data_IF_124601377523
#
_entry.id   IF_124601377523
#
_cell.length_a   1.000
_cell.length_b   1.000
_cell.length_c   1.000
_cell.angle_alpha   90.00
_cell.angle_beta   90.00
_cell.angle_gamma   90.00
#
_symmetry.space_group_name_H-M   'P 1'
#
loop_
_entity.id
_entity.type
_entity.pdbx_description
1 polymer ?
#
# COMPACT_ATOMS: atom_id res chain seq x y z
N UNK A 1 30.55 -21.15 46.38
CA UNK A 1 29.16 -21.00 45.19
C UNK A 1 29.82 -20.21 44.52
N UNK A 2 30.48 -19.51 43.35
CA UNK A 2 30.79 -18.29 42.91
C UNK A 2 29.39 -18.02 42.59
N UNK A 3 29.07 -17.39 42.73
CA UNK A 3 27.98 -16.24 42.16
C UNK A 3 28.35 -15.72 40.79
N UNK A 4 27.56 -16.23 39.79
CA UNK A 4 27.78 -15.77 38.37
C UNK A 4 27.25 -14.69 38.65
N UNK A 5 27.73 -13.55 38.12
CA UNK A 5 27.06 -11.87 37.82
C UNK A 5 27.08 -11.90 36.29
N UNK A 6 25.55 -11.66 36.27
CA UNK A 6 24.88 -11.24 35.00
C UNK A 6 25.56 -10.47 33.82
N UNK A 7 26.23 -9.50 34.74
CA UNK A 7 27.48 -8.69 33.69
C UNK A 7 28.53 -9.32 33.23
N UNK A 8 28.70 -10.57 33.69
CA UNK A 8 29.67 -11.78 32.98
C UNK A 8 29.62 -12.78 32.10
N UNK A 9 28.62 -12.88 31.63
CA UNK A 9 27.56 -13.29 30.67
C UNK A 9 28.46 -13.47 29.74
N UNK A 10 28.42 -13.78 28.74
CA UNK A 10 29.01 -13.94 27.19
C UNK A 10 28.01 -13.38 26.38
N UNK A 11 28.60 -12.34 25.60
CA UNK A 11 26.97 -11.54 24.91
C UNK A 11 26.17 -12.68 23.93
N UNK A 12 26.36 -13.68 23.20
CA UNK A 12 25.59 -14.54 22.83
C UNK A 12 24.41 -15.04 23.62
N UNK A 13 24.83 -15.42 24.79
CA UNK A 13 24.27 -15.57 25.79
C UNK A 13 22.98 -14.49 26.37
N UNK A 14 23.92 -13.18 26.83
CA UNK A 14 23.08 -11.99 26.75
C UNK A 14 22.14 -11.55 25.79
N UNK A 15 22.47 -11.56 24.11
CA UNK A 15 21.37 -11.53 23.32
C UNK A 15 20.17 -12.47 23.27
N UNK A 16 20.75 -13.92 23.43
CA UNK A 16 19.28 -14.90 23.63
C UNK A 16 18.47 -14.42 24.43
N UNK A 17 19.14 -13.77 25.78
CA UNK A 17 17.88 -13.44 26.79
C UNK A 17 17.24 -12.33 26.51
N UNK A 18 17.86 -11.12 25.91
CA UNK A 18 17.33 -9.91 25.25
C UNK A 18 16.55 -10.46 24.26
N UNK A 19 16.25 -11.10 23.72
CA UNK A 19 15.35 -11.83 22.41
C UNK A 19 13.90 -11.86 23.26
N UNK A 20 13.79 -12.52 24.50
CA UNK A 20 12.71 -12.63 25.43
C UNK A 20 12.34 -11.55 25.97
N UNK A 21 12.78 -10.65 26.18
CA UNK A 21 12.41 -9.53 26.77
C UNK A 21 11.46 -8.69 25.61
N UNK A 22 10.34 -8.07 26.76
CA UNK A 22 9.60 -6.69 25.60
C UNK A 22 10.49 -5.59 25.67
N UNK A 23 9.85 -4.78 24.85
CA UNK A 23 10.70 -3.43 24.55
C UNK A 23 10.93 -2.83 25.63
N UNK A 24 9.86 -2.48 26.54
CA UNK A 24 9.72 -1.80 27.50
C UNK A 24 11.19 -2.47 28.67
N UNK A 25 11.28 -3.89 28.50
CA UNK A 25 12.61 -4.25 29.89
C UNK A 25 13.68 -4.00 29.10
N UNK A 26 13.95 -4.16 27.90
CA UNK A 26 15.07 -4.19 27.38
C UNK A 26 15.73 -2.47 27.34
N UNK A 27 14.61 -1.33 27.07
CA UNK A 27 14.96 -0.19 27.72
C UNK A 27 15.47 0.20 29.41
N UNK A 28 14.92 -0.78 30.12
CA UNK A 28 15.03 -0.88 31.51
C UNK A 28 16.12 -1.80 31.54
N UNK A 29 16.94 -2.51 31.00
CA UNK A 29 18.16 -3.14 31.30
C UNK A 29 19.07 -2.01 30.57
N UNK A 30 18.95 -1.54 29.61
CA UNK A 30 19.77 -0.27 29.09
C UNK A 30 20.33 1.03 30.48
N UNK A 31 19.66 0.78 31.44
CA UNK A 31 19.79 1.97 32.33
C UNK A 31 20.50 1.33 33.68
N UNK A 32 20.34 -0.04 33.64
CA UNK A 32 21.20 -0.80 34.47
C UNK A 32 22.67 -0.76 34.81
N UNK A 33 23.10 -0.74 33.33
CA UNK A 33 24.88 -0.85 33.32
C UNK A 33 25.26 0.13 32.48
N UNK A 34 26.46 0.83 32.40
CA UNK A 34 27.05 0.93 31.28
C UNK A 34 27.19 0.12 30.40
N UNK A 35 27.77 -1.24 30.85
CA UNK A 35 28.32 -2.52 29.90
C UNK A 35 26.62 -2.92 29.07
N UNK A 36 26.00 -3.25 29.81
CA UNK A 36 24.44 -3.58 29.07
C UNK A 36 24.24 -2.90 28.04
N UNK A 37 24.35 -1.31 28.65
CA UNK A 37 23.95 -0.12 27.61
C UNK A 37 24.83 -0.21 26.57
N UNK A 38 26.07 -0.24 26.39
CA UNK A 38 27.09 -0.73 25.27
C UNK A 38 26.19 -1.32 24.37
N UNK A 39 26.74 -2.92 24.73
CA UNK A 39 26.01 -3.77 24.08
C UNK A 39 24.65 -3.80 23.42
N UNK A 40 23.52 -3.29 24.49
CA UNK A 40 22.27 -3.08 23.72
C UNK A 40 22.33 -2.29 22.60
N UNK A 41 22.94 -1.11 23.00
CA UNK A 41 22.95 0.01 21.39
C UNK A 41 23.85 0.14 20.65
N UNK A 42 24.65 -1.12 20.70
CA UNK A 42 25.77 -1.74 19.28
C UNK A 42 25.27 -2.67 18.89
N UNK A 43 24.05 -3.38 19.38
CA UNK A 43 24.07 -4.36 18.40
C UNK A 43 22.65 -4.23 17.42
N UNK A 44 22.96 -4.00 16.33
CA UNK A 44 22.16 -4.22 15.58
C UNK A 44 21.14 -5.32 15.64
N UNK A 45 21.74 -6.75 15.42
CA UNK A 45 20.68 -8.18 15.53
C UNK A 45 19.27 -7.77 16.49
N UNK A 46 19.72 -7.36 18.15
CA UNK A 46 18.67 -7.17 18.63
C UNK A 46 17.53 -6.01 18.36
N UNK A 47 17.92 -4.91 17.40
CA UNK A 47 17.05 -3.91 17.07
C UNK A 47 16.37 -4.50 16.05
N UNK A 48 16.90 -5.21 15.12
CA UNK A 48 16.07 -6.11 13.86
C UNK A 48 15.31 -7.11 14.37
N UNK A 49 15.53 -7.61 15.36
CA UNK A 49 14.51 -8.47 15.74
C UNK A 49 13.49 -8.29 16.65
N UNK A 50 13.68 -6.81 17.51
CA UNK A 50 12.32 -6.18 18.32
C UNK A 50 12.13 -5.82 17.32
N UNK A 51 11.79 -4.85 15.99
CA UNK A 51 11.45 -4.08 15.27
C UNK A 51 10.87 -4.84 14.11
N UNK A 52 11.08 -6.31 13.84
CA UNK A 52 10.51 -7.30 13.21
C UNK A 52 9.55 -7.90 13.89
N UNK A 53 9.61 -7.90 15.06
CA UNK A 53 8.40 -8.25 16.18
C UNK A 53 7.65 -7.26 16.54
N UNK A 54 7.60 -5.98 17.01
CA UNK A 54 6.47 -5.06 16.74
C UNK A 54 6.11 -4.59 15.67
N UNK A 55 6.71 -4.84 14.54
CA UNK A 55 6.31 -4.39 13.48
C UNK A 55 4.62 -5.25 13.02
N UNK A 56 4.73 -7.12 13.86
CA UNK A 56 3.29 -7.35 13.30
C UNK A 56 2.16 -6.70 14.08
N UNK A 57 2.85 -5.94 15.40
CA UNK A 57 1.62 -5.46 16.09
C UNK A 57 1.33 -4.02 16.04
N UNK A 58 2.14 -3.28 15.66
CA UNK A 58 2.61 -1.81 16.03
C UNK A 58 3.04 -1.18 14.27
N UNK A 59 2.12 -0.25 13.58
CA UNK A 59 2.89 0.81 12.68
C UNK A 59 4.01 1.41 13.07
N UNK A 60 5.70 0.37 12.50
CA UNK A 60 6.58 1.09 12.48
C UNK A 60 6.58 2.60 11.56
N UNK A 61 7.20 3.36 12.60
CA UNK A 61 7.44 4.74 11.52
C UNK A 61 8.83 4.81 10.84
N UNK A 62 9.26 3.90 10.00
CA UNK A 62 9.79 3.86 9.03
C UNK A 62 10.36 4.85 8.14
N UNK A 63 11.16 5.01 7.20
CA UNK A 63 11.72 5.95 6.20
C UNK A 63 11.12 5.41 4.88
N UNK A 64 9.91 5.63 4.13
CA UNK A 64 9.47 4.83 3.37
C UNK A 64 10.25 4.64 2.27
N UNK A 65 11.02 5.40 1.44
CA UNK A 65 11.89 5.48 0.37
C UNK A 65 13.66 4.65 0.73
N UNK A 66 13.78 4.17 1.94
CA UNK A 66 14.86 3.40 2.74
C UNK A 66 14.82 2.48 2.88
N UNK A 67 15.21 1.06 2.64
CA UNK A 67 15.18 -0.16 3.16
C UNK A 67 15.30 -0.47 4.65
N UNK A 68 14.89 -1.01 4.91
CA UNK A 68 14.80 -2.12 6.44
C UNK A 68 16.85 -1.95 6.82
N UNK A 69 17.14 -2.56 5.61
CA UNK A 69 18.64 -3.45 6.06
C UNK A 69 19.95 -1.96 5.46
N UNK A 70 18.91 -1.00 5.36
CA UNK A 70 19.79 0.41 5.21
C UNK A 70 20.01 1.17 6.54
N UNK A 71 18.75 0.95 7.40
CA UNK A 71 19.05 2.08 8.74
C UNK A 71 20.35 1.83 9.50
N UNK A 72 21.05 2.07 10.09
CA UNK A 72 21.81 2.12 11.37
C UNK A 72 21.24 1.55 12.59
N UNK A 73 21.81 1.21 13.44
CA UNK A 73 21.35 0.46 14.62
C UNK A 73 21.23 1.69 15.33
N UNK A 74 21.76 2.57 15.44
CA UNK A 74 20.89 3.86 16.60
C UNK A 74 19.11 4.41 15.70
N UNK A 75 19.23 4.55 14.52
CA UNK A 75 17.95 4.27 13.62
C UNK A 75 16.71 3.55 13.77
N UNK A 76 17.24 2.16 13.90
CA UNK A 76 16.25 0.75 14.17
C UNK A 76 15.94 1.10 16.20
N UNK A 77 16.58 1.20 16.75
CA UNK A 77 16.46 1.72 18.09
C UNK A 77 15.52 2.89 18.54
N UNK A 78 15.80 3.97 17.24
CA UNK A 78 14.71 4.82 17.47
C UNK A 78 13.76 4.88 17.07
N UNK A 79 13.25 4.21 15.80
CA UNK A 79 12.30 3.60 15.59
C UNK A 79 11.35 2.49 16.45
N UNK A 80 11.67 1.93 17.34
CA UNK A 80 11.41 1.56 17.80
C UNK A 80 10.70 2.11 19.25
N UNK A 81 11.48 3.16 19.45
CA UNK A 81 11.11 3.98 20.96
C UNK A 81 10.07 4.56 20.59
N UNK A 82 10.13 4.82 19.04
CA UNK A 82 8.92 6.49 19.16
C UNK A 82 7.84 5.60 18.36
N UNK A 83 7.83 4.07 18.04
CA UNK A 83 6.08 3.50 18.28
C UNK A 83 6.23 3.01 19.48
N UNK A 84 6.54 2.82 20.29
CA UNK A 84 6.48 2.92 21.99
C UNK A 84 5.96 4.08 22.51
N UNK A 85 6.34 4.97 21.83
CA UNK A 85 5.41 6.37 22.71
C UNK A 85 5.00 6.84 21.91
N UNK A 86 4.64 6.22 20.67
CA UNK A 86 3.33 6.63 19.66
C UNK A 86 2.20 5.77 20.25
N UNK A 87 2.45 4.71 20.80
CA UNK A 87 1.52 3.57 20.83
C UNK A 87 0.51 4.07 22.30
N UNK A 88 1.63 4.39 23.36
CA UNK A 88 1.21 4.68 24.54
C UNK A 88 0.54 6.16 24.66
N UNK A 89 0.41 7.25 23.40
CA UNK A 89 0.32 8.34 23.54
C UNK A 89 -0.95 8.42 22.94
N UNK A 90 -1.11 7.15 22.03
CA UNK A 90 -2.24 7.18 21.07
C UNK A 90 -3.67 6.23 22.42
N UNK A 91 -2.94 5.27 22.98
CA UNK A 91 -3.65 4.69 24.20
C UNK A 91 -4.07 5.79 25.40
N UNK A 92 -3.44 6.84 25.25
CA UNK A 92 -3.90 7.47 26.61
C UNK A 92 -5.16 8.78 26.47
N UNK A 93 -5.74 8.80 27.46
CA UNK A 93 -7.10 9.11 27.44
C UNK A 93 -6.64 10.83 27.75
N UNK A 94 -5.58 11.42 27.96
CA UNK A 94 -5.49 12.57 28.57
C UNK A 94 -4.48 13.11 28.08
N UNK A 95 -3.65 12.52 26.20
CA UNK A 95 -2.90 13.03 25.60
C UNK A 95 -3.36 13.85 24.57
N UNK A 96 -2.76 15.34 24.77
CA UNK A 96 -2.47 16.59 23.69
C UNK A 96 -1.68 15.94 22.68
N UNK A 97 -2.30 16.18 21.25
CA UNK A 97 -1.11 16.13 20.18
C UNK A 97 -0.09 17.28 20.50
N UNK A 98 1.25 16.46 20.58
CA UNK A 98 2.30 17.54 20.94
C UNK A 98 2.25 18.90 19.89
N UNK A 99 1.90 18.92 18.73
CA UNK A 99 1.68 20.38 18.03
C UNK A 99 0.02 20.45 17.38
N UNK A 100 -0.40 21.68 17.64
CA UNK A 100 -1.83 22.09 17.26
C UNK A 100 -2.22 21.19 15.65
N UNK A 101 -3.23 21.03 15.88
CA UNK A 101 -4.08 20.68 14.41
C UNK A 101 -3.81 21.05 13.54
N UNK A 102 -3.46 21.19 12.64
CA UNK A 102 -3.22 22.15 11.45
C UNK A 102 -4.74 21.71 10.22
N UNK A 103 -5.43 22.80 9.91
CA UNK A 103 -6.34 22.44 9.09
C UNK A 103 -5.66 22.59 7.74
N UNK A 104 -5.43 21.79 6.86
CA UNK A 104 -4.95 21.59 5.34
C UNK A 104 -6.16 21.72 4.38
N UNK A 105 -6.25 23.00 3.69
CA UNK A 105 -7.30 23.49 2.43
C UNK A 105 -6.79 22.93 1.00
N UNK A 106 -7.86 21.85 0.75
CA UNK A 106 -7.64 22.06 -0.79
C UNK A 106 -8.44 22.62 -1.35
N UNK A 107 -7.93 23.23 -2.61
CA UNK A 107 -8.51 24.29 -3.73
C UNK A 107 -9.73 23.49 -4.22
N UNK A 108 -10.85 23.39 -3.99
CA UNK A 108 -11.92 22.48 -4.59
C UNK A 108 -12.33 24.26 -5.62
N UNK A 109 -12.68 23.38 -6.48
CA UNK A 109 -13.95 23.81 -7.14
C UNK A 109 -15.51 23.73 -7.51
N UNK A 110 -16.00 24.76 -7.62
CA UNK A 110 -17.77 23.91 -7.67
C UNK A 110 -17.77 23.09 -8.61
N UNK A 111 -17.07 22.76 -9.34
CA UNK A 111 -16.67 21.32 -10.37
C UNK A 111 -15.70 20.31 -9.76
N UNK A 112 -14.91 21.15 -8.77
CA UNK A 112 -14.08 19.86 -8.83
C UNK A 112 -13.47 19.52 -7.15
N UNK A 113 -14.24 18.49 -6.45
CA UNK A 113 -14.71 17.99 -5.60
C UNK A 113 -13.61 17.05 -4.93
N UNK A 114 -12.51 17.21 -3.53
CA UNK A 114 -12.24 15.94 -3.56
C UNK A 114 -13.00 14.84 -2.96
N UNK A 115 -13.05 13.44 -3.94
CA UNK A 115 -13.56 12.29 -3.74
C UNK A 115 -12.91 11.36 -3.31
N UNK A 116 -11.63 11.71 -3.39
CA UNK A 116 -10.57 10.52 -2.22
C UNK A 116 -9.53 10.60 -2.04
N UNK A 117 -8.69 10.80 -0.93
CA UNK A 117 -7.51 11.01 -0.10
C UNK A 117 -6.53 9.60 0.22
N UNK A 118 -5.19 10.08 -0.36
CA UNK A 118 -4.40 8.83 0.32
C UNK A 118 -3.33 9.28 0.80
N UNK A 119 -2.53 8.92 1.87
CA UNK A 119 -1.79 9.41 2.26
C UNK A 119 -0.50 8.04 1.92
N UNK A 120 0.57 8.81 1.29
CA UNK A 120 1.83 8.15 0.73
C UNK A 120 2.76 7.59 1.95
N UNK A 121 3.00 5.99 1.82
CA UNK A 121 4.13 5.84 3.00
C UNK A 121 5.04 6.93 3.77
N UNK A 122 5.19 6.80 5.25
CA UNK A 122 5.66 7.59 5.69
C UNK A 122 5.18 9.31 6.11
N UNK A 123 3.93 9.10 5.73
CA UNK A 123 2.65 10.22 5.81
C UNK A 123 3.27 11.99 5.66
N UNK A 124 4.47 11.61 4.80
CA UNK A 124 4.95 13.24 4.83
C UNK A 124 4.05 13.94 3.43
N UNK A 125 3.46 12.95 2.33
CA UNK A 125 2.64 13.43 1.43
C UNK A 125 1.29 12.82 1.34
N UNK A 126 0.49 13.54 0.76
CA UNK A 126 -0.71 12.73 0.68
C UNK A 126 -1.00 12.97 -0.42
N UNK A 127 -1.84 12.15 -1.40
CA UNK A 127 -2.75 12.19 -2.54
C UNK A 127 -4.01 12.54 -2.26
N UNK A 128 -4.66 13.63 -3.20
CA UNK A 128 -6.46 14.10 -3.48
C UNK A 128 -6.38 13.64 -4.75
N UNK A 129 -7.72 13.06 -5.18
CA UNK A 129 -8.08 12.73 -6.15
C UNK A 129 -9.53 13.22 -6.10
N UNK A 130 -9.75 14.27 -7.07
CA UNK A 130 -11.09 14.93 -7.71
C UNK A 130 -12.20 14.19 -8.43
N UNK A 131 -13.24 14.66 -8.12
CA UNK A 131 -14.33 14.12 -9.36
C UNK A 131 -14.28 13.85 -10.63
N UNK A 132 -13.32 14.69 -11.13
CA UNK A 132 -13.16 14.80 -12.50
C UNK A 132 -11.96 14.22 -13.34
N UNK A 133 -11.07 13.60 -11.79
CA UNK A 133 -10.02 12.42 -12.39
C UNK A 133 -8.72 13.60 -11.80
N UNK A 134 -8.10 14.76 -11.33
CA UNK A 134 -7.41 15.68 -11.46
C UNK A 134 -7.04 14.71 -9.74
N UNK A 135 -5.55 14.32 -10.18
CA UNK A 135 -4.71 13.61 -9.00
C UNK A 135 -3.68 14.71 -8.34
N UNK A 136 -3.22 14.87 -7.61
CA UNK A 136 -2.29 16.15 -6.60
C UNK A 136 -2.15 15.71 -5.54
N UNK A 137 -1.08 15.64 -5.86
CA UNK A 137 0.17 15.43 -4.43
C UNK A 137 0.59 16.61 -3.56
N UNK A 138 0.30 16.56 -2.32
CA UNK A 138 0.57 17.69 -1.19
C UNK A 138 1.79 17.43 -0.16
N UNK A 139 2.66 18.51 -0.17
CA UNK A 139 3.31 18.32 1.66
C UNK A 139 2.46 18.78 2.68
N UNK A 140 2.37 17.34 3.78
CA UNK A 140 1.02 17.45 4.67
C UNK A 140 1.26 18.47 5.88
N UNK A 141 3.16 18.52 6.06
CA UNK A 141 3.62 19.94 7.26
C UNK A 141 3.48 21.16 6.53
N UNK A 142 3.52 21.68 5.29
CA UNK A 142 3.54 22.43 4.26
C UNK A 142 2.12 23.24 3.88
N UNK A 143 1.38 22.57 3.74
CA UNK A 143 0.00 22.44 2.48
C UNK A 143 0.20 22.59 1.55
N UNK A 144 1.75 22.48 0.99
CA UNK A 144 2.11 23.15 -0.46
C UNK A 144 1.46 21.76 -1.69
N UNK A 145 0.91 22.56 -2.49
CA UNK A 145 1.04 21.44 -3.70
C UNK A 145 2.45 21.22 -4.39
N UNK A 146 2.56 19.98 -4.63
CA UNK A 146 4.02 19.36 -4.94
C UNK A 146 4.12 19.12 -6.17
N UNK A 147 2.78 18.40 -6.90
CA UNK A 147 2.33 18.31 -8.21
C UNK A 147 1.10 17.98 -8.66
N UNK A 148 0.71 17.75 -9.59
CA UNK A 148 -0.76 17.78 -9.88
C UNK A 148 -0.68 16.82 -11.25
N UNK A 149 -1.51 15.76 -11.64
CA UNK A 149 -1.50 14.84 -12.72
C UNK A 149 -2.91 15.07 -13.48
N UNK A 150 -3.12 15.20 -14.58
CA UNK A 150 -5.05 15.15 -14.92
C UNK A 150 -4.55 14.12 -16.49
N UNK A 151 -6.14 12.98 -16.31
CA UNK A 151 -5.94 12.11 -17.24
C UNK A 151 -6.92 12.40 -18.11
N UNK A 152 -6.69 13.68 -18.59
CA UNK A 152 -7.78 14.31 -20.17
C UNK A 152 -9.09 14.39 -19.42
N UNK A 153 -9.35 14.99 -18.16
CA UNK A 153 -10.89 14.83 -17.43
C UNK A 153 -11.57 13.70 -16.91
N UNK A 154 -11.01 12.45 -16.97
CA UNK A 154 -11.79 11.35 -17.07
C UNK A 154 -11.53 11.27 -15.82
N UNK A 155 -12.38 10.65 -15.01
CA UNK A 155 -12.69 9.96 -13.56
C UNK A 155 -11.87 8.75 -13.14
N UNK A 156 -11.28 8.99 -11.65
CA UNK A 156 -10.43 7.95 -11.37
C UNK A 156 -11.22 6.97 -10.18
N UNK A 157 -11.33 6.06 -10.78
CA UNK A 157 -12.49 5.15 -9.83
C UNK A 157 -11.40 4.52 -8.47
N UNK A 158 -10.77 3.74 -8.95
CA UNK A 158 -9.81 3.27 -7.41
C UNK A 158 -8.22 3.70 -7.66
N UNK A 159 -7.69 3.52 -6.44
CA UNK A 159 -6.42 4.00 -6.68
C UNK A 159 -5.54 3.23 -5.13
N UNK A 160 -4.44 2.46 -5.09
CA UNK A 160 -3.38 2.05 -4.41
C UNK A 160 -2.27 2.59 -4.34
N UNK A 161 -1.27 2.64 -3.34
CA UNK A 161 -0.54 3.30 -3.25
C UNK A 161 0.90 1.99 -2.69
N UNK A 162 1.95 1.65 -2.97
CA UNK A 162 2.66 1.02 -2.01
C UNK A 162 4.43 1.58 -2.33
N UNK A 163 5.33 1.06 -1.45
CA UNK A 163 6.96 1.09 -1.97
C UNK A 163 7.21 0.12 -2.85
N UNK A 164 7.88 -0.04 -3.90
CA UNK A 164 8.13 -0.80 -4.51
C UNK A 164 9.86 -0.55 -4.88
N UNK A 165 10.26 -1.61 -5.32
CA UNK A 165 11.90 -1.36 -5.83
C UNK A 165 11.92 -1.44 -7.53
N UNK A 166 12.45 -0.36 -7.87
CA UNK A 166 12.49 -0.04 -9.40
C UNK A 166 13.57 0.59 -9.37
N UNK A 167 14.26 0.23 -10.98
CA UNK A 167 15.33 0.83 -11.29
C UNK A 167 16.19 1.63 -10.42
N UNK A 168 17.29 0.49 -9.47
CA UNK A 168 17.87 0.63 -8.43
C UNK A 168 17.71 1.04 -6.76
N UNK A 169 16.25 1.59 -7.08
CA UNK A 169 16.18 1.79 -5.45
C UNK A 169 14.72 2.10 -5.33
N UNK A 170 14.21 2.61 -4.14
CA UNK A 170 12.71 2.37 -4.30
C UNK A 170 11.90 3.88 -4.24
N UNK A 171 10.63 3.15 -4.96
CA UNK A 171 9.85 4.48 -5.29
C UNK A 171 8.74 4.57 -5.03
N UNK A 172 7.72 5.44 -4.45
CA UNK A 172 6.37 4.75 -4.69
C UNK A 172 5.28 4.71 -5.65
N UNK A 173 4.73 4.01 -6.05
CA UNK A 173 4.20 3.27 -7.30
C UNK A 173 2.95 3.11 -6.87
N UNK A 174 2.26 3.58 -7.20
CA UNK A 174 0.55 4.64 -7.68
C UNK A 174 0.08 3.33 -8.70
N UNK A 175 -0.80 2.26 -8.28
CA UNK A 175 -2.01 1.80 -9.21
C UNK A 175 -3.51 2.59 -9.07
N UNK A 176 -3.78 2.98 -10.29
CA UNK A 176 -5.07 3.69 -10.87
C UNK A 176 -5.61 3.02 -11.84
N UNK A 177 -7.01 2.94 -11.49
CA UNK A 177 -7.71 2.59 -12.59
C UNK A 177 -8.39 3.80 -12.97
N UNK A 178 -8.53 4.23 -14.07
CA UNK A 178 -9.23 5.31 -14.64
C UNK A 178 -10.03 4.88 -15.95
N UNK A 179 -11.63 5.51 -15.62
CA UNK A 179 -12.87 5.20 -16.61
C UNK A 179 -11.90 5.88 -17.79
N UNK A 180 -12.73 5.55 -18.95
CA UNK A 180 -12.38 5.62 -20.37
C UNK A 180 -13.95 5.17 -21.30
N UNK A 181 -14.27 6.03 -22.16
CA UNK A 181 -15.23 5.90 -22.49
C UNK A 181 -15.23 4.93 -24.13
N UNK A 182 -15.52 4.37 -24.19
CA UNK A 182 -15.94 3.42 -25.16
C UNK A 182 -17.04 3.65 -26.47
N UNK A 183 -17.19 3.70 -27.52
CA UNK A 183 -18.34 4.09 -27.97
C UNK A 183 -18.55 3.05 -29.01
N UNK A 184 -19.80 2.00 -28.90
CA UNK A 184 -20.24 1.24 -30.23
C UNK A 184 -21.82 1.86 -30.30
N UNK A 185 -22.00 1.63 -31.69
CA UNK A 185 -23.20 2.31 -32.07
C UNK A 185 -24.38 3.02 -31.52
N UNK A 186 -23.60 4.57 -31.46
CA UNK A 186 -23.88 5.31 -30.25
C UNK A 186 -24.19 5.29 -29.03
N UNK A 187 -23.98 3.98 -28.15
CA UNK A 187 -24.10 3.83 -26.97
C UNK A 187 -22.57 4.08 -26.35
N UNK A 188 -22.42 4.74 -24.93
CA UNK A 188 -20.77 5.17 -24.61
C UNK A 188 -21.02 4.15 -23.20
N UNK A 189 -20.12 2.94 -23.07
CA UNK A 189 -20.11 2.32 -22.46
C UNK A 189 -18.79 2.50 -21.57
N UNK A 190 -18.74 2.66 -19.82
CA UNK A 190 -18.09 2.91 -19.25
C UNK A 190 -16.75 1.55 -18.85
N UNK A 191 -15.77 2.23 -19.64
CA UNK A 191 -14.42 1.10 -19.51
C UNK A 191 -13.49 1.39 -18.61
N UNK A 192 -12.50 0.90 -18.05
CA UNK A 192 -11.35 1.25 -16.86
C UNK A 192 -9.91 0.84 -17.83
N UNK A 193 -9.11 1.72 -17.93
CA UNK A 193 -7.26 0.93 -17.91
C UNK A 193 -6.69 1.37 -16.67
N UNK A 194 -6.25 0.28 -16.16
CA UNK A 194 -5.37 0.35 -15.33
C UNK A 194 -3.71 0.78 -15.68
N UNK A 195 -3.27 1.56 -14.58
CA UNK A 195 -2.05 2.61 -14.72
C UNK A 195 -1.26 2.21 -13.46
N UNK A 196 0.08 1.52 -13.75
CA UNK A 196 1.17 1.41 -12.87
C UNK A 196 1.76 3.21 -13.27
N UNK A 197 2.07 4.02 -11.88
CA UNK A 197 2.42 5.33 -11.83
C UNK A 197 3.58 5.38 -10.86
N UNK A 198 5.00 6.10 -11.25
CA UNK A 198 5.93 5.99 -10.57
C UNK A 198 5.31 7.50 -9.54
N UNK A 199 5.91 7.95 -8.57
CA UNK A 199 5.96 9.45 -7.88
C UNK A 199 7.64 9.87 -7.82
N UNK A 200 7.66 10.39 -8.22
CA UNK A 200 9.23 11.15 -8.08
C UNK A 200 9.01 12.06 -7.04
N UNK A 201 9.48 11.80 -5.69
CA UNK A 201 9.55 13.54 -4.99
C UNK A 201 11.18 13.87 -5.51
N UNK A 202 10.57 15.18 -5.64
CA UNK A 202 11.80 16.03 -6.61
C UNK A 202 12.35 16.87 -4.66
N UNK A 203 13.56 16.33 -4.68
CA UNK A 203 14.71 17.32 -3.43
C UNK A 203 14.83 18.76 -3.90
N UNK A 204 14.52 20.25 -3.65
CA UNK A 204 14.68 21.43 -4.04
C UNK A 204 13.93 21.80 -5.49
N UNK A 205 12.88 22.08 -5.02
CA UNK A 205 12.00 22.53 -6.20
C UNK A 205 11.62 23.77 -5.30
N UNK A 206 11.92 24.92 -5.64
CA UNK A 206 11.48 26.92 -5.32
C UNK A 206 10.06 26.84 -5.85
N UNK A 207 10.02 26.56 -6.57
CA UNK A 207 8.62 26.15 -7.98
C UNK A 207 7.62 25.70 -7.57
N UNK A 208 6.32 26.08 -6.88
CA UNK A 208 5.44 25.22 -6.54
C UNK A 208 4.20 24.42 -7.54
N UNK A 209 4.47 23.27 -7.02
CA UNK A 209 3.59 22.34 -8.39
C UNK A 209 4.36 21.13 -8.96
N UNK A 210 5.97 21.95 -8.70
CA UNK A 210 7.08 21.01 -9.60
C UNK A 210 7.92 20.23 -8.65
N UNK A 211 7.57 20.26 -7.44
CA UNK A 211 8.15 18.96 -6.42
C UNK A 211 8.02 17.81 -5.90
N UNK A 212 7.25 17.06 -7.69
CA UNK A 212 7.04 15.51 -7.52
C UNK A 212 6.29 15.84 -9.34
N UNK A 213 6.81 14.37 -9.42
CA UNK A 213 6.56 13.66 -11.15
C UNK A 213 6.36 12.40 -11.00
N UNK A 214 4.64 12.44 -11.73
CA UNK A 214 3.52 11.29 -11.71
C UNK A 214 4.25 10.74 -13.18
N UNK A 215 5.15 9.71 -13.45
CA UNK A 215 5.58 8.44 -14.77
C UNK A 215 4.85 7.73 -14.55
N UNK A 216 3.63 7.87 -15.70
CA UNK A 216 3.66 5.92 -16.29
C UNK A 216 4.64 4.70 -16.36
N UNK A 217 4.36 4.11 -15.95
CA UNK A 217 5.26 3.01 -16.51
C UNK A 217 4.89 1.89 -16.90
N UNK A 218 3.82 1.56 -16.70
CA UNK A 218 2.56 0.61 -17.41
C UNK A 218 1.34 1.18 -17.58
N UNK A 219 0.93 0.21 -18.46
CA UNK A 219 -0.31 0.14 -18.94
C UNK A 219 -1.55 -1.43 -18.83
N UNK A 220 -2.64 -1.47 -18.91
CA UNK A 220 -3.47 -2.42 -19.32
C UNK A 220 -3.37 -1.91 -20.58
N UNK A 221 -3.91 -3.16 -21.61
CA UNK A 221 -4.65 -3.10 -23.11
C UNK A 221 -6.11 -3.67 -22.59
N UNK A 222 -6.58 -4.31 -21.82
CA UNK A 222 -7.83 -4.63 -21.81
C UNK A 222 -8.98 -3.52 -21.05
N UNK A 223 -10.22 -3.43 -21.92
CA UNK A 223 -11.16 -2.07 -21.22
C UNK A 223 -12.33 -2.94 -20.74
N UNK A 224 -12.01 -2.93 -19.41
CA UNK A 224 -12.55 -3.78 -17.93
C UNK A 224 -13.24 -2.36 -17.00
N UNK A 225 -14.50 -2.51 -16.55
CA UNK A 225 -14.47 -1.62 -15.34
C UNK A 225 -14.30 -2.38 -14.10
N UNK A 226 -12.95 -2.02 -14.12
CA UNK A 226 -11.64 -2.30 -12.65
C UNK A 226 -12.22 -1.54 -11.57
N UNK A 227 -13.06 -2.06 -10.67
CA UNK A 227 -13.48 -0.75 -9.72
C UNK A 227 -12.56 -0.94 -8.34
N UNK A 228 -11.62 -1.97 -8.54
CA UNK A 228 -11.00 -1.69 -7.03
C UNK A 228 -9.41 -1.80 -7.71
N UNK A 229 -8.51 -1.40 -7.20
CA UNK A 229 -7.26 -1.75 -7.58
C UNK A 229 -6.16 -2.10 -6.14
N UNK A 230 -5.35 -2.77 -6.49
CA UNK A 230 -4.39 -2.93 -5.26
C UNK A 230 -2.83 -3.08 -5.50
N UNK A 231 -2.13 -2.50 -5.34
CA UNK A 231 -0.63 -3.09 -5.55
C UNK A 231 -0.06 -3.60 -4.37
N UNK A 232 1.16 -4.27 -4.99
CA UNK A 232 2.39 -5.00 -4.48
C UNK A 232 3.82 -5.61 -4.34
N UNK A 233 4.51 -4.72 -4.43
CA UNK A 233 5.93 -5.20 -5.01
C UNK A 233 5.67 -4.82 -6.21
N UNK A 234 5.92 -5.87 -7.30
CA UNK A 234 5.77 -5.82 -8.55
C UNK A 234 4.60 -6.07 -9.57
N UNK A 235 3.54 -6.53 -8.83
CA UNK A 235 2.34 -6.59 -9.21
C UNK A 235 1.79 -5.14 -9.06
N UNK A 236 0.19 -5.19 -9.84
CA UNK A 236 -0.75 -4.32 -9.71
C UNK A 236 -1.92 -5.45 -9.73
N UNK A 237 -2.95 -5.66 -8.89
CA UNK A 237 -3.79 -6.66 -9.06
C UNK A 237 -5.36 -5.71 -9.36
N UNK A 238 -6.18 -5.86 -10.29
CA UNK A 238 -7.45 -4.91 -10.05
C UNK A 238 -8.56 -5.76 -10.33
N UNK A 239 -10.03 -5.16 -10.16
CA UNK A 239 -10.75 -6.36 -9.51
C UNK A 239 -11.76 -5.78 -10.36
N UNK A 240 -13.11 -6.23 -11.73
CA UNK A 240 -14.60 -6.24 -11.90
C UNK A 240 -15.27 -7.60 -11.98
N UNK A 241 -16.29 -7.10 -11.35
CA UNK A 241 -17.48 -8.31 -11.15
C UNK A 241 -18.46 -7.99 -12.33
N UNK A 242 -18.37 -8.87 -12.78
CA UNK A 242 -20.12 -9.16 -14.15
C UNK A 242 -20.84 -10.18 -13.56
N UNK A 243 -22.09 -9.94 -14.03
CA UNK A 243 -23.04 -10.28 -13.11
C UNK A 243 -23.76 -10.53 -14.34
N UNK A 244 -23.69 -12.19 -14.51
CA UNK A 244 -24.45 -13.04 -15.55
C UNK A 244 -26.16 -12.76 -15.37
N UNK A 245 -26.43 -12.07 -16.21
CA UNK A 245 -28.07 -11.56 -16.21
C UNK A 245 -29.08 -13.01 -16.45
N UNK A 246 -28.56 -13.87 -15.96
CA UNK A 246 -29.78 -15.57 -16.92
C UNK A 246 -29.99 -15.54 -15.91
N UNK A 247 -31.29 -15.93 -16.52
CA UNK A 247 -32.40 -16.16 -15.32
C UNK A 247 -32.24 -17.24 -14.79
N UNK A 248 -32.55 -17.28 -13.31
CA UNK A 248 -32.73 -18.27 -12.14
C UNK A 248 -32.83 -19.73 -12.35
N UNK A 249 -32.32 -20.67 -11.70
CA UNK A 249 -32.11 -20.55 -9.87
C UNK A 249 -31.07 -19.91 -9.55
N UNK A 250 -29.82 -20.02 -10.04
CA UNK A 250 -28.77 -19.15 -9.48
C UNK A 250 -27.92 -18.04 -10.10
N UNK A 251 -27.84 -16.70 -9.72
CA UNK A 251 -27.02 -16.35 -10.87
C UNK A 251 -25.22 -16.14 -10.53
N UNK A 252 -24.69 -16.62 -11.37
CA UNK A 252 -23.04 -17.00 -10.87
C UNK A 252 -22.53 -15.65 -11.33
N UNK A 253 -21.71 -14.81 -10.44
CA UNK A 253 -20.92 -13.91 -10.67
C UNK A 253 -19.98 -14.02 -11.87
N UNK A 254 -18.83 -13.67 -12.56
CA UNK A 254 -17.87 -13.75 -12.45
C UNK A 254 -17.42 -12.82 -12.48
N UNK A 255 -16.34 -12.94 -11.18
CA UNK A 255 -15.33 -12.13 -11.06
C UNK A 255 -13.97 -12.37 -11.75
N UNK A 256 -13.48 -10.98 -12.91
CA UNK A 256 -12.45 -10.92 -13.47
C UNK A 256 -11.59 -10.35 -12.16
N UNK A 257 -10.03 -10.79 -11.98
CA UNK A 257 -9.11 -10.23 -11.85
C UNK A 257 -8.35 -10.40 -13.10
N UNK A 258 -7.45 -8.86 -13.24
CA UNK A 258 -6.46 -8.38 -13.70
C UNK A 258 -5.35 -8.80 -13.07
N UNK A 259 -4.15 -9.19 -13.31
CA UNK A 259 -2.68 -9.51 -12.68
C UNK A 259 -2.02 -8.89 -14.05
N UNK A 260 -1.26 -7.52 -13.21
CA UNK A 260 -0.19 -6.57 -14.26
C UNK A 260 1.02 -6.97 -13.44
N UNK A 261 2.44 -7.19 -13.90
CA UNK A 261 3.47 -7.25 -13.24
C UNK A 261 4.00 -5.87 -14.18
N UNK A 262 4.06 -4.03 -13.64
CA UNK A 262 4.27 -3.76 -13.98
C UNK A 262 5.84 -3.42 -14.38
N UNK A 263 6.90 -4.04 -13.78
CA UNK A 263 8.20 -3.99 -14.09
C UNK A 263 8.72 -4.63 -15.43
N UNK A 264 7.99 -5.75 -15.47
CA UNK A 264 8.05 -6.96 -17.02
C UNK A 264 6.66 -6.63 -17.92
N UNK A 265 6.32 -5.43 -17.76
CA UNK A 265 4.95 -5.36 -18.33
C UNK A 265 4.28 -6.58 -19.25
N UNK A 266 3.86 -7.74 -18.35
CA UNK A 266 3.15 -8.47 -18.40
C UNK A 266 1.89 -8.77 -17.80
N UNK A 267 1.02 -9.06 -18.00
CA UNK A 267 -0.02 -9.25 -17.40
C UNK A 267 -1.24 -10.74 -17.74
N UNK A 268 -2.01 -10.93 -16.79
CA UNK A 268 -2.99 -12.07 -17.22
C UNK A 268 -4.50 -11.61 -16.54
N UNK A 269 -5.46 -11.95 -17.37
CA UNK A 269 -6.86 -12.21 -16.76
C UNK A 269 -7.48 -12.77 -16.22
N UNK A 270 -7.67 -13.11 -15.21
CA UNK A 270 -8.25 -14.65 -14.56
C UNK A 270 -9.74 -14.27 -14.34
N UNK A 271 -10.32 -15.44 -14.87
CA UNK A 271 -12.07 -15.34 -14.76
C UNK A 271 -12.19 -16.39 -13.38
N UNK A 272 -12.59 -15.59 -12.17
CA UNK A 272 -13.41 -17.07 -11.17
C UNK A 272 -14.96 -16.72 -11.19
N UNK A 273 -15.34 -17.97 -11.97
CA UNK A 273 -16.79 -18.25 -11.10
C UNK A 273 -17.06 -18.25 -9.77
N UNK A 274 -18.24 -17.59 -9.39
CA UNK A 274 -18.33 -17.29 -7.87
C UNK A 274 -20.30 -17.63 -7.92
N UNK A 275 -20.64 -18.48 -6.74
CA UNK A 275 -21.91 -18.44 -6.37
C UNK A 275 -22.59 -17.12 -5.48
N UNK A 276 -23.25 -16.78 -6.00
CA UNK A 276 -23.82 -15.41 -5.27
C UNK A 276 -24.88 -16.18 -4.10
N UNK A 277 -24.13 -15.86 -3.34
CA UNK A 277 -25.39 -16.53 -2.23
C UNK A 277 -26.53 -15.10 -1.02
N UNK A 278 -26.35 -14.19 -1.83
CA UNK A 278 -27.05 -13.25 -1.50
C UNK A 278 -26.71 -11.52 -1.84
N UNK A 279 -27.81 -10.68 -2.13
CA UNK A 279 -27.57 -9.19 -2.68
C UNK A 279 -28.35 -8.19 -1.84
N UNK A 280 -27.24 -7.26 -1.25
CA UNK A 280 -27.78 -6.19 -0.59
C UNK A 280 -28.59 -5.14 -0.99
N UNK A 281 -29.49 -4.59 -0.36
CA UNK A 281 -30.32 -3.26 -0.86
C UNK A 281 -29.21 -2.11 -1.15
N UNK A 282 -28.17 -2.02 -0.86
CA UNK A 282 -27.15 -1.38 -0.66
C UNK A 282 -26.33 -1.42 -2.57
N UNK A 283 -26.69 -2.86 -3.37
CA UNK A 283 -26.08 -3.26 -4.46
C UNK A 283 -24.87 -3.81 -4.54
N UNK A 284 -24.35 -4.08 -3.17
CA UNK A 284 -23.18 -4.74 -2.57
C UNK A 284 -23.61 -6.21 -2.45
N UNK A 285 -22.75 -7.16 -2.81
CA UNK A 285 -23.27 -8.84 -3.42
C UNK A 285 -22.40 -9.93 -1.91
N UNK A 286 -23.18 -10.62 -1.38
CA UNK A 286 -22.72 -11.51 -0.11
C UNK A 286 -22.18 -12.88 -1.07
N UNK A 287 -20.91 -13.30 -1.08
CA UNK A 287 -20.71 -14.55 -1.86
C UNK A 287 -20.49 -15.67 -0.88
N UNK A 288 -20.97 -17.04 -1.70
CA UNK A 288 -20.19 -18.50 -1.16
C UNK A 288 -19.02 -18.48 -0.74
N UNK A 289 -18.78 -19.97 0.12
CA UNK A 289 -17.40 -20.36 0.60
C UNK A 289 -16.17 -20.43 -0.78
N UNK A 290 -15.25 -19.81 -0.55
CA UNK A 290 -14.15 -19.91 -1.70
C UNK A 290 -13.24 -19.22 -0.38
N UNK A 291 -11.62 -19.21 -0.06
CA UNK A 291 -10.92 -18.85 1.01
C UNK A 291 -10.91 -17.25 1.11
N UNK A 292 -11.22 -16.85 1.95
CA UNK A 292 -11.19 -15.49 2.08
C UNK A 292 -12.76 -14.59 1.34
N UNK A 293 -13.19 -14.68 2.12
CA UNK A 293 -14.87 -13.99 1.94
C UNK A 293 -14.75 -12.75 1.60
N UNK A 294 -14.67 -12.26 -0.13
CA UNK A 294 -14.53 -10.89 -0.34
C UNK A 294 -16.14 -10.46 0.03
N UNK A 295 -16.20 -9.58 0.57
CA UNK A 295 -17.08 -8.34 1.31
C UNK A 295 -16.61 -6.97 0.30
N UNK A 296 -17.83 -6.28 -0.52
CA UNK A 296 -17.79 -5.15 -0.92
C UNK A 296 -17.20 -4.32 0.00
N UNK A 297 -17.33 -4.10 0.95
CA UNK A 297 -17.70 -3.37 2.35
C UNK A 297 -15.56 -3.36 2.37
N UNK A 298 -14.84 -4.24 2.82
CA UNK A 298 -13.44 -4.74 3.05
C UNK A 298 -12.58 -4.86 1.52
N UNK A 299 -13.02 -4.76 0.98
CA UNK A 299 -12.16 -5.26 -0.61
C UNK A 299 -10.80 -4.81 -0.56
N UNK A 300 -10.28 -3.95 -0.13
CA UNK A 300 -9.02 -3.25 -0.83
C UNK A 300 -7.56 -4.32 0.49
N UNK A 301 -8.09 -4.54 1.47
CA UNK A 301 -7.33 -5.21 2.74
C UNK A 301 -7.73 -6.81 1.95
N UNK A 302 -8.83 -7.70 1.17
CA UNK A 302 -8.99 -9.19 0.60
C UNK A 302 -8.06 -8.99 -0.49
N UNK A 303 -8.12 -7.69 -1.42
CA UNK A 303 -7.52 -7.82 -2.79
C UNK A 303 -5.33 -7.96 -2.23
N UNK A 304 -5.13 -7.64 -1.29
CA UNK A 304 -3.96 -7.97 -0.91
C UNK A 304 -3.43 -8.87 -0.06
N UNK A 305 -4.80 -9.67 0.52
CA UNK A 305 -4.65 -10.82 0.78
C UNK A 305 -4.99 -12.21 0.00
N UNK A 306 -5.36 -11.45 -1.34
CA UNK A 306 -5.76 -12.66 -2.35
C UNK A 306 -4.36 -12.72 -3.00
N UNK A 307 -3.64 -11.17 -3.37
CA UNK A 307 -2.17 -11.24 -3.75
C UNK A 307 -1.59 -12.00 -3.11
N UNK A 308 -1.09 -11.93 -1.65
CA UNK A 308 -0.51 -12.79 -1.11
C UNK A 308 -0.50 -14.52 -1.13
N UNK A 309 -2.11 -14.83 -0.99
CA UNK A 309 -2.30 -16.11 -1.32
C UNK A 309 -2.30 -16.62 -2.74
N UNK A 310 -2.54 -15.93 -4.04
CA UNK A 310 -1.69 -16.06 -5.31
C UNK A 310 0.22 -15.72 -4.99
N UNK A 311 0.17 -15.75 -4.28
CA UNK A 311 1.78 -15.53 -4.48
C UNK A 311 2.29 -16.73 -2.84
N UNK A 312 1.51 -17.08 -1.99
CA UNK A 312 1.70 -18.21 -0.97
C UNK A 312 1.82 -19.67 -1.91
N UNK A 313 1.10 -19.42 -3.44
CA UNK A 313 0.59 -20.40 -4.09
C UNK A 313 1.37 -20.32 -4.86
N UNK A 314 3.15 -20.68 -4.72
CA UNK A 314 3.81 -20.88 -5.52
C UNK A 314 4.55 -21.64 -6.62
N UNK A 315 3.28 -22.49 -7.04
CA UNK A 315 3.54 -23.47 -7.97
C UNK A 315 2.47 -23.46 -8.29
N UNK A 316 1.81 -23.39 -9.86
CA UNK A 316 0.67 -24.13 -10.66
C UNK A 316 0.00 -22.94 -11.55
N UNK A 317 0.29 -23.30 -13.24
CA UNK A 317 -0.49 -23.14 -14.30
C UNK A 317 -0.82 -21.34 -14.45
N UNK A 318 -1.23 -20.55 -13.83
CA UNK A 318 -1.89 -19.76 -14.18
C UNK A 318 -1.13 -18.12 -14.68
N UNK A 319 0.23 -18.51 -14.59
CA UNK A 319 1.14 -18.08 -15.34
C UNK A 319 1.90 -18.41 -16.57
N UNK A 320 1.44 -19.36 -17.15
CA UNK A 320 1.73 -20.12 -18.60
C UNK A 320 1.31 -19.09 -19.65
N UNK A 321 -0.13 -18.29 -19.70
CA UNK A 321 -0.50 -17.65 -20.10
C UNK A 321 -0.23 -16.09 -20.09
N UNK A 322 1.16 -15.75 -19.57
CA UNK A 322 1.23 -14.05 -19.46
C UNK A 322 1.53 -13.29 -20.79
N UNK A 323 0.49 -12.67 -20.90
CA UNK A 323 0.10 -11.75 -22.78
C UNK A 323 1.44 -10.73 -22.85
N UNK A 324 2.47 -10.30 -23.27
CA UNK A 324 2.89 -8.99 -23.06
C UNK A 324 2.42 -7.86 -23.31
N UNK A 325 2.03 -6.86 -22.36
CA UNK A 325 0.91 -6.05 -22.88
C UNK A 325 1.54 -4.94 -23.78
N UNK A 326 2.52 -4.78 -24.23
CA UNK A 326 2.79 -4.41 -26.06
C UNK A 326 2.30 -4.71 -27.50
N UNK A 327 2.10 -6.10 -27.19
CA UNK A 327 1.68 -6.87 -28.40
C UNK A 327 -0.05 -6.37 -29.08
N UNK A 328 -0.57 -5.84 -28.14
CA UNK A 328 -1.91 -4.86 -29.23
C UNK A 328 -2.16 -3.40 -29.88
N UNK A 329 -1.06 -2.93 -30.21
CA UNK A 329 -0.90 -2.11 -30.72
C UNK A 329 -1.09 -1.68 -32.51
N UNK A 330 -1.95 -3.27 -32.73
CA UNK A 330 -2.47 -3.40 -34.28
C UNK A 330 -3.73 -4.30 -33.95
N UNK A 331 -4.81 -3.13 -33.68
CA UNK A 331 -6.22 -3.49 -34.50
C UNK A 331 -6.84 -1.93 -35.13
N UNK A 332 -7.07 -1.82 -36.34
CA UNK A 332 -7.85 -0.84 -37.13
C UNK A 332 -9.59 -1.63 -36.50
#
# INVERSE_FOLDING_TARGET
MSTIRFNNLPSDILFELFGYLELQDIFAVEQVSRHLRTLIRSSRAIWLSVTATLGKELPLPYPPLRPHSSLQTLELRDVALRSLILDRSWRSKVTKPARQPRLLEFPETKNEKVSMLRLLPGAKQVLTVTNNGGLACWDVRTGILLSQWHHGGVKLESLDVDVCHADQGLHFMLAVSIEHHYQIENQIYPTHRLYAVRIEILDDTDVPGEGARFVPVAETCWQMPFYIVSIEGDIVAAYSCELDQQPIPQPLATFIVCIMNWQNKTAAMVQIPVEVIGVSISGGYWLGRSPSTLSSSGAGLQCKSLIKELFSMKNAAIFQHLIPAHRYTHWR
#
